data_IF_456929609569
#
_entry.id   IF_456929609569
#
_cell.length_a   1.000
_cell.length_b   1.000
_cell.length_c   1.000
_cell.angle_alpha   90.00
_cell.angle_beta   90.00
_cell.angle_gamma   90.00
#
_symmetry.space_group_name_H-M   'P 1'
#
loop_
_entity.id
_entity.type
_entity.pdbx_description
1 polymer ?
#
# COMPACT_ATOMS: atom_id res chain seq x y z
N UNK A 1 81.34 -23.52 -83.20
CA UNK A 1 81.70 -22.16 -83.48
C UNK A 1 80.52 -21.57 -84.09
N UNK A 2 79.42 -21.05 -83.50
CA UNK A 2 79.03 -19.89 -83.66
C UNK A 2 77.80 -19.29 -82.71
N UNK A 3 78.12 -18.14 -81.97
CA UNK A 3 77.61 -17.48 -81.48
C UNK A 3 76.87 -16.10 -81.82
N UNK A 4 75.66 -16.94 -81.79
CA UNK A 4 74.47 -16.14 -82.47
C UNK A 4 74.21 -14.79 -81.46
N UNK A 5 73.95 -13.58 -82.07
CA UNK A 5 74.23 -12.53 -81.29
C UNK A 5 72.72 -11.90 -80.91
N UNK A 6 72.44 -11.72 -79.08
CA UNK A 6 71.27 -11.80 -78.71
C UNK A 6 70.70 -10.31 -79.42
N UNK A 7 69.58 -9.82 -80.03
CA UNK A 7 69.49 -8.39 -79.55
C UNK A 7 69.24 -7.86 -78.73
N UNK A 8 69.21 -6.53 -78.69
CA UNK A 8 69.16 -5.43 -77.52
C UNK A 8 67.85 -5.03 -77.09
N UNK A 9 67.35 -5.00 -75.89
CA UNK A 9 66.03 -4.66 -75.82
C UNK A 9 66.22 -3.28 -75.76
N UNK A 10 64.84 -2.97 -75.95
CA UNK A 10 64.49 -1.60 -75.49
C UNK A 10 64.45 -0.66 -74.64
N UNK A 11 64.82 0.26 -74.07
CA UNK A 11 64.58 0.66 -72.56
C UNK A 11 63.07 1.40 -72.53
N UNK A 12 62.45 0.59 -71.54
CA UNK A 12 60.63 0.61 -71.34
C UNK A 12 60.98 2.26 -70.70
N UNK A 13 60.31 3.44 -71.31
CA UNK A 13 60.18 4.78 -71.07
C UNK A 13 59.52 4.47 -69.51
N UNK A 14 60.04 5.38 -68.21
CA UNK A 14 59.28 5.44 -67.39
C UNK A 14 58.76 6.80 -67.17
N UNK A 15 57.17 6.59 -66.92
CA UNK A 15 56.42 7.82 -67.54
C UNK A 15 56.67 8.56 -65.37
N UNK A 16 57.45 9.81 -65.78
CA UNK A 16 57.07 11.16 -64.44
C UNK A 16 55.70 10.77 -64.04
N UNK A 17 55.39 10.57 -62.79
CA UNK A 17 54.12 11.17 -62.36
C UNK A 17 53.96 12.68 -62.14
N UNK A 18 53.01 13.21 -63.32
CA UNK A 18 52.89 14.80 -63.20
C UNK A 18 52.11 14.87 -61.66
N UNK A 19 52.50 16.13 -61.16
CA UNK A 19 51.58 16.57 -59.98
C UNK A 19 50.23 16.69 -59.78
N UNK A 20 49.52 15.35 -59.84
CA UNK A 20 48.16 15.38 -59.39
C UNK A 20 47.39 16.48 -58.99
N UNK A 21 46.40 16.88 -59.58
CA UNK A 21 46.12 17.98 -58.97
C UNK A 21 45.03 17.57 -57.44
N UNK A 22 44.48 15.90 -57.56
CA UNK A 22 43.50 15.67 -57.00
C UNK A 22 44.13 15.29 -55.59
N UNK A 23 45.62 15.18 -55.51
CA UNK A 23 46.77 14.88 -54.40
C UNK A 23 46.13 16.30 -53.33
N UNK A 24 46.34 17.89 -53.89
CA UNK A 24 46.38 19.20 -53.53
C UNK A 24 44.52 18.88 -52.89
N UNK A 25 43.48 18.89 -53.75
CA UNK A 25 42.33 18.78 -53.63
C UNK A 25 41.91 17.83 -52.27
N UNK A 26 42.35 16.73 -52.13
CA UNK A 26 42.54 15.57 -50.81
C UNK A 26 42.72 16.34 -49.87
N UNK A 27 43.67 17.36 -49.37
CA UNK A 27 44.51 17.50 -48.53
C UNK A 27 43.78 19.41 -48.20
N UNK A 28 43.09 19.76 -49.12
CA UNK A 28 42.07 21.24 -48.70
C UNK A 28 41.11 20.46 -48.07
N UNK A 29 40.29 19.64 -48.33
CA UNK A 29 39.22 18.94 -47.78
C UNK A 29 39.32 18.83 -46.89
N UNK A 30 40.54 17.75 -46.49
CA UNK A 30 41.19 17.53 -45.21
C UNK A 30 41.25 18.63 -44.02
N UNK A 31 41.93 19.69 -44.97
CA UNK A 31 41.82 20.83 -43.72
C UNK A 31 40.80 21.78 -43.65
N UNK A 32 39.52 21.68 -44.27
CA UNK A 32 38.04 22.06 -44.11
C UNK A 32 37.74 21.24 -43.32
N UNK A 33 37.45 19.67 -43.04
CA UNK A 33 36.80 18.64 -42.29
C UNK A 33 37.35 19.38 -41.13
N UNK A 34 39.15 19.42 -40.69
CA UNK A 34 39.66 19.90 -39.21
C UNK A 34 39.20 20.61 -39.22
N UNK A 35 39.00 22.08 -40.03
CA UNK A 35 38.40 23.51 -39.24
C UNK A 35 37.45 23.37 -38.86
N UNK A 36 36.36 22.51 -39.66
CA UNK A 36 34.76 22.37 -38.85
C UNK A 36 34.81 21.60 -37.85
N UNK A 37 35.46 20.91 -37.73
CA UNK A 37 35.23 19.49 -36.65
C UNK A 37 36.06 20.97 -34.84
N UNK A 38 37.03 21.44 -35.28
CA UNK A 38 37.97 22.16 -34.41
C UNK A 38 36.70 23.71 -34.28
N UNK A 39 35.95 24.00 -35.11
CA UNK A 39 34.95 25.04 -34.48
C UNK A 39 33.77 24.81 -34.24
N UNK A 40 33.43 23.40 -34.03
CA UNK A 40 32.31 22.99 -33.34
C UNK A 40 32.88 22.34 -31.91
N UNK A 41 34.06 22.07 -31.75
CA UNK A 41 34.61 21.70 -30.60
C UNK A 41 34.88 23.42 -29.97
N UNK A 42 34.74 24.08 -30.80
CA UNK A 42 35.45 25.57 -29.94
C UNK A 42 34.15 26.52 -29.66
N UNK A 43 32.46 26.13 -30.24
CA UNK A 43 31.55 26.49 -30.30
C UNK A 43 30.83 25.67 -28.88
N UNK A 44 31.21 24.43 -28.72
CA UNK A 44 30.46 23.72 -27.80
C UNK A 44 31.52 24.37 -26.07
N UNK A 45 32.67 24.18 -26.23
CA UNK A 45 33.55 25.02 -25.10
C UNK A 45 32.34 26.23 -24.63
N UNK A 46 32.66 27.41 -25.40
CA UNK A 46 32.03 28.19 -25.48
C UNK A 46 30.46 28.13 -24.89
N UNK A 47 29.92 28.01 -25.41
CA UNK A 47 28.41 27.57 -25.01
C UNK A 47 28.26 27.01 -23.07
N UNK A 48 29.37 25.62 -23.30
CA UNK A 48 29.36 25.17 -22.05
C UNK A 48 29.60 26.34 -21.02
N UNK A 49 30.74 27.55 -20.91
CA UNK A 49 31.28 28.54 -20.21
C UNK A 49 30.01 29.19 -20.30
N UNK A 50 29.49 29.63 -21.14
CA UNK A 50 28.65 30.60 -20.96
C UNK A 50 27.33 30.22 -20.45
N UNK A 51 26.72 28.94 -20.53
CA UNK A 51 25.87 28.16 -19.62
C UNK A 51 26.49 28.06 -17.71
N UNK A 52 27.51 27.81 -17.90
CA UNK A 52 27.85 27.76 -15.86
C UNK A 52 28.38 29.14 -15.74
N UNK A 53 28.50 29.94 -16.42
CA UNK A 53 28.93 31.13 -15.54
C UNK A 53 28.08 32.34 -16.18
N UNK A 54 26.98 32.37 -17.23
CA UNK A 54 26.01 33.09 -17.56
C UNK A 54 24.88 32.92 -16.78
N UNK A 55 24.90 31.54 -16.57
CA UNK A 55 23.84 31.43 -15.48
C UNK A 55 24.13 31.31 -14.24
N UNK A 56 23.74 32.40 -13.50
CA UNK A 56 24.38 32.58 -12.34
C UNK A 56 24.40 31.59 -11.57
N UNK A 57 25.08 31.63 -10.26
CA UNK A 57 25.01 29.72 -9.56
C UNK A 57 24.00 29.05 -9.29
N UNK A 58 23.48 27.86 -9.26
CA UNK A 58 22.23 27.45 -9.85
C UNK A 58 21.79 26.87 -8.87
N UNK A 59 21.96 27.35 -7.63
CA UNK A 59 21.16 27.25 -6.45
C UNK A 59 21.10 28.62 -5.52
N UNK A 60 20.29 29.47 -5.56
CA UNK A 60 20.17 30.84 -5.04
C UNK A 60 20.31 31.11 -3.77
N UNK A 61 20.88 29.90 -2.96
CA UNK A 61 20.96 29.75 -1.27
C UNK A 61 22.21 28.70 -1.08
N UNK A 62 23.08 29.25 -0.74
CA UNK A 62 24.52 28.55 0.19
C UNK A 62 24.16 27.33 1.65
N UNK A 63 24.52 26.73 1.81
CA UNK A 63 24.65 26.70 3.27
C UNK A 63 25.82 27.05 3.99
N UNK A 64 24.84 28.04 4.59
CA UNK A 64 25.86 29.43 5.97
C UNK A 64 25.59 30.19 4.92
N UNK A 65 25.02 30.44 4.17
CA UNK A 65 24.41 32.07 3.27
C UNK A 65 23.36 32.25 3.94
N UNK A 66 23.31 33.36 5.02
CA UNK A 66 22.93 34.71 5.52
C UNK A 66 22.65 35.37 4.93
N UNK A 67 21.18 35.60 4.27
CA UNK A 67 20.77 37.04 3.18
C UNK A 67 20.70 37.92 4.12
N UNK A 68 21.69 39.33 3.53
CA UNK A 68 21.56 40.05 4.04
C UNK A 68 20.49 41.02 4.35
N UNK A 69 19.01 40.87 4.44
CA UNK A 69 17.90 41.27 4.44
C UNK A 69 17.17 40.98 5.82
N UNK A 70 16.91 41.98 5.97
CA UNK A 70 16.08 42.20 7.40
C UNK A 70 14.39 40.86 7.46
N UNK A 71 14.88 39.46 7.96
CA UNK A 71 13.92 38.54 7.75
C UNK A 71 12.49 39.58 8.58
N UNK A 72 12.01 39.79 8.26
CA UNK A 72 10.40 40.35 8.79
C UNK A 72 9.28 39.29 8.91
N UNK A 73 9.10 39.18 9.87
CA UNK A 73 8.16 38.01 9.66
C UNK A 73 6.86 38.42 10.37
N UNK A 74 5.44 38.65 9.32
CA UNK A 74 4.45 38.86 9.57
C UNK A 74 3.17 38.13 10.73
N UNK A 75 3.88 37.91 11.65
CA UNK A 75 3.01 37.64 12.73
C UNK A 75 3.01 38.60 13.82
N UNK A 76 1.64 38.38 14.15
CA UNK A 76 1.42 39.27 15.74
C UNK A 76 2.42 38.99 17.06
N UNK A 77 2.73 37.80 16.76
CA UNK A 77 3.03 37.28 18.04
C UNK A 77 3.69 35.81 17.39
N UNK A 78 5.12 35.40 18.27
CA UNK A 78 5.54 34.43 17.93
C UNK A 78 4.89 33.62 19.17
N UNK A 79 4.65 32.31 18.66
CA UNK A 79 3.96 31.32 19.20
C UNK A 79 4.40 29.97 19.97
N UNK A 80 5.03 29.48 20.87
CA UNK A 80 5.27 28.21 21.08
C UNK A 80 4.20 27.14 21.33
N UNK A 81 4.15 26.08 20.67
CA UNK A 81 3.24 24.80 20.77
C UNK A 81 3.71 24.41 21.56
N UNK A 82 2.55 24.12 22.67
CA UNK A 82 2.63 23.38 23.88
C UNK A 82 2.41 22.03 23.10
N UNK A 83 3.11 20.75 23.04
CA UNK A 83 2.85 19.65 22.16
C UNK A 83 2.09 18.97 23.80
N UNK A 84 2.15 19.10 25.15
CA UNK A 84 1.76 18.06 25.74
C UNK A 84 0.51 18.56 26.28
N UNK A 85 -0.32 19.98 26.29
CA UNK A 85 -1.54 20.30 26.08
C UNK A 85 -2.19 20.10 25.07
N UNK A 86 -2.15 19.86 23.73
CA UNK A 86 -2.69 19.95 22.66
C UNK A 86 -3.07 18.35 22.92
N UNK A 87 -1.91 17.47 23.05
CA UNK A 87 -2.21 15.66 23.14
C UNK A 87 -3.21 15.74 24.52
N UNK A 88 -2.91 16.30 25.29
CA UNK A 88 -3.81 15.88 26.62
C UNK A 88 -5.79 16.06 25.77
N UNK A 89 -5.66 17.41 25.22
CA UNK A 89 -7.34 17.71 24.76
C UNK A 89 -7.62 16.66 23.78
N UNK A 90 -6.48 16.43 23.43
CA UNK A 90 -6.92 15.23 21.88
C UNK A 90 -7.59 13.97 22.99
N UNK A 91 -7.13 13.45 24.00
CA UNK A 91 -7.38 12.07 24.66
C UNK A 91 -8.80 12.41 25.48
N UNK A 92 -8.48 13.70 25.73
CA UNK A 92 -10.34 14.04 26.41
C UNK A 92 -11.12 14.19 25.67
N UNK A 93 -10.88 14.57 24.58
CA UNK A 93 -12.03 14.68 23.49
C UNK A 93 -12.36 12.56 23.32
N UNK A 94 -11.20 12.25 23.04
CA UNK A 94 -11.26 10.59 22.61
C UNK A 94 -12.33 10.01 23.17
N UNK A 95 -11.66 10.33 24.64
CA UNK A 95 -12.47 10.12 25.77
C UNK A 95 -14.03 10.30 26.20
N UNK A 96 -14.70 11.05 25.84
CA UNK A 96 -15.68 11.57 25.62
C UNK A 96 -16.91 11.10 24.45
N UNK A 97 -15.82 10.58 23.36
CA UNK A 97 -16.58 9.34 22.25
C UNK A 97 -17.62 8.24 23.05
N UNK A 98 -18.86 8.10 22.96
CA UNK A 98 -18.91 6.87 24.03
C UNK A 98 -18.66 5.61 22.76
N UNK A 99 -18.53 4.78 23.57
CA UNK A 99 -18.06 3.37 22.74
C UNK A 99 -19.44 2.90 21.97
N UNK A 100 -19.15 2.83 20.54
CA UNK A 100 -20.13 2.36 19.38
C UNK A 100 -20.52 1.01 19.62
N UNK A 101 -19.29 0.09 20.25
CA UNK A 101 -20.11 -1.01 20.77
C UNK A 101 -19.57 -1.57 22.03
N UNK A 102 -20.57 -1.86 23.11
CA UNK A 102 -20.41 -2.51 23.99
C UNK A 102 -21.15 -3.90 24.03
N UNK A 103 -20.06 -4.74 24.25
CA UNK A 103 -20.45 -6.44 24.49
C UNK A 103 -21.01 -6.01 25.88
N UNK A 104 -21.74 -6.48 25.92
CA UNK A 104 -23.00 -6.59 27.11
C UNK A 104 -23.40 -8.44 26.60
N UNK A 105 -22.97 -9.24 27.63
CA UNK A 105 -23.45 -10.76 27.89
C UNK A 105 -24.87 -10.74 28.28
N UNK A 106 -25.42 -9.28 29.10
CA UNK A 106 -27.18 -9.95 29.61
C UNK A 106 -27.81 -10.51 28.73
N UNK A 107 -27.99 -10.25 27.82
CA UNK A 107 -29.60 -10.68 26.82
C UNK A 107 -28.71 -11.73 26.17
N UNK A 108 -27.79 -13.01 26.31
CA UNK A 108 -27.23 -13.66 26.38
C UNK A 108 -27.75 -15.09 27.19
N UNK A 109 -27.69 -14.38 28.36
CA UNK A 109 -27.43 -14.99 29.61
C UNK A 109 -29.08 -14.99 29.83
N UNK A 110 -29.97 -13.96 29.86
CA UNK A 110 -31.49 -13.97 29.61
C UNK A 110 -32.09 -14.98 28.77
N UNK A 111 -31.55 -15.02 27.45
CA UNK A 111 -32.45 -15.86 26.62
C UNK A 111 -31.87 -17.79 26.77
N UNK A 112 -30.35 -17.81 27.58
CA UNK A 112 -30.63 -18.88 27.87
C UNK A 112 -31.32 -19.68 29.66
N UNK A 113 -31.39 -18.91 30.16
CA UNK A 113 -32.47 -18.59 31.16
C UNK A 113 -33.89 -19.08 30.82
N UNK A 114 -34.25 -18.06 29.66
CA UNK A 114 -35.66 -18.15 28.95
C UNK A 114 -35.55 -19.71 28.24
N UNK A 115 -34.67 -20.60 27.74
CA UNK A 115 -34.60 -21.21 27.04
C UNK A 115 -34.78 -22.87 27.84
N UNK A 116 -34.16 -22.50 29.19
CA UNK A 116 -34.13 -23.46 30.57
C UNK A 116 -35.21 -23.60 30.75
N UNK A 117 -36.04 -22.34 31.38
CA UNK A 117 -37.90 -22.26 31.59
C UNK A 117 -38.48 -23.30 30.72
N UNK A 118 -38.66 -22.76 29.32
CA UNK A 118 -39.14 -23.56 28.15
C UNK A 118 -39.00 -24.84 28.18
N UNK A 119 -37.92 -25.51 28.42
CA UNK A 119 -37.58 -26.82 28.59
C UNK A 119 -38.03 -27.42 29.86
N UNK A 120 -38.49 -26.50 30.57
CA UNK A 120 -39.21 -26.90 32.57
C UNK A 120 -40.58 -27.04 32.14
N UNK A 121 -41.08 -25.84 31.28
CA UNK A 121 -42.29 -25.98 30.96
C UNK A 121 -42.70 -27.18 29.70
N UNK A 122 -42.61 -27.32 29.25
CA UNK A 122 -42.57 -28.74 28.33
C UNK A 122 -42.26 -29.79 29.09
N UNK A 123 -41.37 -30.11 29.57
CA UNK A 123 -41.30 -31.32 30.63
C UNK A 123 -41.96 -31.59 31.78
N UNK A 124 -43.04 -30.13 32.15
CA UNK A 124 -44.34 -30.58 33.00
C UNK A 124 -45.67 -30.54 32.01
N UNK A 125 -45.66 -30.06 31.11
CA UNK A 125 -46.78 -30.42 30.07
C UNK A 125 -47.65 -31.73 29.68
N UNK A 126 -48.34 -31.96 29.70
CA UNK A 126 -48.55 -33.40 28.96
C UNK A 126 -48.71 -33.30 27.88
N UNK A 127 -49.37 -32.63 26.99
CA UNK A 127 -50.23 -31.89 25.54
C UNK A 127 -49.19 -30.95 24.94
N UNK A 128 -49.25 -30.27 23.51
CA UNK A 128 -48.92 -29.20 23.25
C UNK A 128 -50.09 -27.93 23.34
N UNK A 129 -51.66 -28.44 24.07
CA UNK A 129 -52.53 -27.31 24.34
C UNK A 129 -52.37 -26.70 25.49
N UNK A 130 -51.45 -27.62 26.31
CA UNK A 130 -51.08 -27.11 28.02
C UNK A 130 -50.19 -26.33 28.07
N UNK A 131 -49.57 -26.17 26.76
CA UNK A 131 -48.52 -25.14 27.20
C UNK A 131 -49.08 -23.78 27.01
N UNK A 132 -48.55 -22.66 28.07
CA UNK A 132 -48.82 -21.51 28.10
C UNK A 132 -49.37 -20.64 26.34
N UNK A 133 -50.43 -20.60 26.31
CA UNK A 133 -50.33 -19.08 24.71
C UNK A 133 -49.45 -18.85 25.08
N UNK A 134 -48.79 -16.98 25.58
CA UNK A 134 -47.76 -16.42 25.57
C UNK A 134 -46.44 -17.25 25.84
N UNK A 135 -46.15 -18.54 25.82
CA UNK A 135 -45.03 -19.10 25.87
C UNK A 135 -44.84 -19.82 24.16
N UNK A 136 -45.69 -20.08 23.88
CA UNK A 136 -46.62 -20.67 22.59
C UNK A 136 -46.10 -20.02 21.46
N UNK A 137 -46.66 -18.41 21.55
CA UNK A 137 -46.66 -17.43 21.06
C UNK A 137 -44.98 -17.08 20.40
N UNK A 138 -44.46 -16.64 21.94
CA UNK A 138 -43.32 -15.90 22.01
C UNK A 138 -41.53 -16.74 21.14
N UNK A 139 -41.97 -18.34 21.30
CA UNK A 139 -41.34 -19.35 20.62
C UNK A 139 -41.88 -19.72 19.39
N UNK A 140 -42.57 -19.21 19.15
CA UNK A 140 -43.14 -19.61 17.92
C UNK A 140 -43.62 -21.53 17.54
N UNK A 141 -43.41 -21.92 18.63
CA UNK A 141 -43.62 -23.42 19.26
C UNK A 141 -44.09 -23.84 17.70
N UNK A 142 -43.88 -25.16 17.30
CA UNK A 142 -44.24 -25.95 15.85
C UNK A 142 -45.18 -27.24 16.60
N UNK A 143 -45.98 -28.24 16.92
CA UNK A 143 -46.36 -29.49 17.05
C UNK A 143 -44.87 -30.36 17.06
N UNK A 144 -44.57 -30.33 16.04
CA UNK A 144 -42.84 -31.26 15.64
C UNK A 144 -41.78 -30.93 16.72
N UNK A 145 -41.60 -29.64 16.75
CA UNK A 145 -40.66 -29.10 17.96
C UNK A 145 -40.94 -29.39 19.57
N UNK A 146 -42.20 -29.56 19.63
CA UNK A 146 -42.89 -29.65 20.80
C UNK A 146 -42.46 -31.21 20.88
N UNK A 147 -43.27 -31.75 20.00
CA UNK A 147 -42.55 -33.20 20.73
C UNK A 147 -41.27 -33.51 20.73
N UNK A 148 -40.29 -33.45 19.78
CA UNK A 148 -38.89 -33.62 19.82
C UNK A 148 -38.31 -33.12 21.48
N UNK A 149 -38.77 -31.68 21.69
CA UNK A 149 -38.00 -31.01 22.94
C UNK A 149 -38.87 -32.20 24.16
N UNK A 150 -40.00 -32.68 23.92
CA UNK A 150 -40.42 -33.93 25.61
C UNK A 150 -40.14 -35.05 25.06
N UNK A 151 -39.53 -35.50 23.92
CA UNK A 151 -38.92 -36.62 23.64
C UNK A 151 -37.68 -36.30 24.68
N UNK A 152 -36.54 -35.40 24.41
CA UNK A 152 -35.56 -35.15 25.01
C UNK A 152 -35.71 -34.53 26.27
N UNK A 153 -36.97 -34.74 27.00
CA UNK A 153 -37.05 -34.39 28.70
C UNK A 153 -37.78 -35.01 29.41
N UNK A 154 -38.20 -36.51 29.34
CA UNK A 154 -39.20 -37.32 28.94
C UNK A 154 -38.38 -38.00 30.59
N UNK A 155 -37.19 -37.92 31.07
CA UNK A 155 -36.55 -38.55 32.08
C UNK A 155 -35.50 -37.41 32.93
N UNK A 156 -35.56 -37.31 34.13
CA UNK A 156 -34.77 -36.83 34.68
C UNK A 156 -33.07 -36.91 34.08
N UNK A 157 -32.71 -37.67 33.91
CA UNK A 157 -30.97 -37.67 33.24
C UNK A 157 -30.90 -37.28 31.90
N UNK A 158 -32.22 -37.08 31.43
CA UNK A 158 -32.26 -36.31 29.96
C UNK A 158 -31.94 -35.29 29.94
N UNK A 159 -33.31 -34.48 31.20
CA UNK A 159 -32.91 -33.40 31.22
C UNK A 159 -31.90 -32.73 31.84
N UNK A 160 -31.47 -33.45 32.58
CA UNK A 160 -30.13 -33.06 33.21
C UNK A 160 -28.72 -32.82 31.98
N UNK A 161 -28.86 -33.56 31.24
CA UNK A 161 -28.07 -33.97 29.90
C UNK A 161 -28.27 -32.25 29.17
N UNK A 162 -29.74 -32.07 29.00
CA UNK A 162 -29.63 -31.56 27.62
C UNK A 162 -29.32 -29.79 28.21
N UNK A 163 -29.62 -29.29 29.77
CA UNK A 163 -29.57 -28.77 30.45
C UNK A 163 -27.95 -28.33 30.23
N UNK A 164 -27.29 -29.16 30.37
CA UNK A 164 -25.32 -29.42 30.15
C UNK A 164 -25.21 -29.38 28.79
N UNK A 165 -25.85 -29.57 27.79
CA UNK A 165 -25.79 -29.21 26.48
C UNK A 165 -26.08 -27.69 25.63
N UNK A 166 -27.36 -27.11 26.47
CA UNK A 166 -27.50 -25.89 26.16
C UNK A 166 -26.01 -25.33 26.39
N UNK A 167 -25.78 -25.31 28.17
CA UNK A 167 -24.38 -24.69 28.67
C UNK A 167 -23.82 -24.65 27.78
N UNK A 168 -23.28 -26.01 27.54
CA UNK A 168 -22.29 -25.88 26.67
C UNK A 168 -21.98 -25.47 25.09
N UNK A 169 -23.76 -24.96 24.55
CA UNK A 169 -23.47 -24.00 23.32
C UNK A 169 -23.96 -22.84 23.51
N UNK A 170 -24.24 -22.31 24.60
CA UNK A 170 -23.91 -21.14 25.22
C UNK A 170 -22.44 -20.23 25.45
N UNK A 171 -21.49 -20.96 26.26
CA UNK A 171 -19.93 -20.87 26.80
C UNK A 171 -19.58 -20.09 25.16
N UNK A 172 -19.48 -20.88 24.11
CA UNK A 172 -18.61 -19.77 23.07
C UNK A 172 -19.24 -18.02 22.73
N UNK A 173 -20.42 -17.90 22.67
CA UNK A 173 -21.25 -16.95 22.53
C UNK A 173 -21.01 -16.25 24.17
N UNK A 174 -20.63 -16.51 25.45
CA UNK A 174 -20.47 -16.01 26.66
C UNK A 174 -18.97 -15.35 26.08
N UNK A 175 -17.87 -16.04 25.86
CA UNK A 175 -16.38 -15.78 25.94
C UNK A 175 -16.57 -15.13 24.66
N UNK A 176 -16.57 -15.72 23.56
CA UNK A 176 -16.05 -14.65 22.33
C UNK A 176 -17.18 -13.58 21.76
N UNK A 177 -18.23 -13.89 22.23
CA UNK A 177 -19.24 -12.65 22.10
C UNK A 177 -19.98 -13.26 20.67
N UNK A 178 -21.03 -12.50 20.05
CA UNK A 178 -21.28 -13.07 18.69
C UNK A 178 -20.61 -12.75 17.39
N UNK A 179 -19.97 -11.80 18.22
CA UNK A 179 -18.68 -11.48 16.43
C UNK A 179 -17.44 -12.14 16.89
N UNK A 180 -17.27 -13.53 17.39
CA UNK A 180 -16.28 -14.19 17.40
C UNK A 180 -15.53 -14.32 16.33
N UNK A 181 -13.88 -14.86 16.56
CA UNK A 181 -13.06 -14.53 15.29
C UNK A 181 -13.05 -15.75 14.41
N UNK A 182 -13.39 -15.15 13.65
CA UNK A 182 -12.61 -16.26 12.15
C UNK A 182 -11.06 -15.65 11.74
#
# INVERSE_FOLDING_TARGET
MSIGKRRPKVPRAQLRSLPSAAAKQSRLVRQRARLVALSVVATAVVVCAAIVHGSGPPFSFRLGERPDREIRVNVKEFRIRNQTKTSNERQAAADKVPPLMVNDPAPIKDLADRLDDLTATIAKSGRFEDVPEPVRGAWKLKPETYLDIKAATTTPQRRDNLHGQLQKGFLPLLENGVLGPE
#
